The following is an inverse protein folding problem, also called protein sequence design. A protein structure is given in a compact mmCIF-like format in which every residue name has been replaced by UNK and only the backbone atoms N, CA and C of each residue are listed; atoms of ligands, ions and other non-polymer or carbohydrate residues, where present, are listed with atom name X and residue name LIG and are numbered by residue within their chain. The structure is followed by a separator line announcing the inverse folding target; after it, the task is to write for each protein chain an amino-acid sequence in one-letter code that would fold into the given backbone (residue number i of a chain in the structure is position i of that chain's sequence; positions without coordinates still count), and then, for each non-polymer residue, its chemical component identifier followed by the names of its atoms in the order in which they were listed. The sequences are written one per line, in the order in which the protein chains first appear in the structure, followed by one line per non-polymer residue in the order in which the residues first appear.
data_IF_745667193507
#
_entry.id   IF_745667193507
#
_cell.length_a   1.000
_cell.length_b   1.000
_cell.length_c   1.000
_cell.angle_alpha   90.00
_cell.angle_beta   90.00
_cell.angle_gamma   90.00
#
_symmetry.space_group_name_H-M   'P 1'
#
loop_
_entity.id
_entity.type
_entity.pdbx_description
1 polymer ?
#
# COMPACT_ATOMS: atom_id res chain seq x y z
N UNK A 1 31.15 -17.58 -49.91
CA UNK A 1 31.02 -17.37 -49.02
C UNK A 1 30.88 -18.38 -47.88
N UNK A 2 31.95 -18.22 -46.86
CA UNK A 2 31.77 -18.88 -46.10
C UNK A 2 31.78 -18.73 -45.03
N UNK A 3 30.23 -19.54 -44.17
CA UNK A 3 30.43 -19.15 -42.99
C UNK A 3 30.99 -19.81 -41.85
N UNK A 4 31.46 -19.66 -40.92
CA UNK A 4 32.48 -19.49 -39.75
C UNK A 4 31.18 -19.89 -39.10
N UNK A 5 30.71 -21.13 -38.71
CA UNK A 5 30.36 -21.46 -37.18
C UNK A 5 31.09 -21.50 -35.62
N UNK A 6 31.34 -20.53 -35.11
CA UNK A 6 31.91 -20.03 -33.89
C UNK A 6 31.29 -21.08 -32.96
N UNK A 7 31.61 -21.72 -32.74
CA UNK A 7 31.77 -22.60 -31.53
C UNK A 7 31.68 -22.06 -30.61
N UNK A 8 30.41 -21.58 -29.75
CA UNK A 8 31.09 -20.96 -28.03
C UNK A 8 31.70 -22.20 -27.40
N UNK A 9 32.69 -21.58 -26.78
CA UNK A 9 33.63 -22.69 -25.73
C UNK A 9 32.72 -22.69 -24.25
N UNK A 10 32.73 -23.91 -24.19
CA UNK A 10 31.79 -23.95 -22.83
C UNK A 10 32.44 -22.94 -21.32
N UNK A 11 31.43 -22.41 -20.71
CA UNK A 11 30.96 -21.50 -19.52
C UNK A 11 32.40 -22.24 -18.60
N UNK A 12 33.23 -21.41 -17.91
CA UNK A 12 34.71 -21.48 -17.02
C UNK A 12 33.68 -22.62 -15.85
N UNK A 13 34.24 -23.50 -14.84
CA UNK A 13 33.50 -24.46 -14.20
C UNK A 13 33.56 -23.92 -12.81
N UNK A 14 33.87 -22.68 -12.92
CA UNK A 14 34.30 -22.25 -11.19
C UNK A 14 33.25 -21.21 -10.99
N UNK A 15 31.98 -20.79 -11.88
CA UNK A 15 31.16 -20.58 -11.30
C UNK A 15 29.82 -20.79 -11.26
N UNK A 16 29.22 -21.33 -10.40
CA UNK A 16 28.03 -22.35 -10.14
C UNK A 16 28.07 -22.04 -8.51
N UNK A 17 26.41 -22.40 -7.92
CA UNK A 17 26.20 -23.10 -6.38
C UNK A 17 26.52 -24.44 -6.65
N UNK A 18 26.53 -24.25 -5.22
CA UNK A 18 27.59 -25.78 -4.63
C UNK A 18 25.83 -26.46 -4.10
N UNK A 19 26.20 -27.94 -4.25
CA UNK A 19 24.98 -29.12 -4.18
C UNK A 19 25.28 -29.50 -2.34
N UNK A 20 24.54 -30.44 -2.74
CA UNK A 20 24.23 -31.08 -0.90
C UNK A 20 25.60 -32.11 -1.09
N UNK A 21 26.80 -32.50 -2.33
CA UNK A 21 27.85 -32.81 -2.29
C UNK A 21 28.82 -31.92 -1.63
N UNK A 22 29.03 -30.82 -1.57
CA UNK A 22 29.54 -29.68 -1.51
C UNK A 22 30.18 -29.66 -2.71
N UNK A 23 29.84 -29.86 -3.85
CA UNK A 23 30.63 -30.07 -5.47
C UNK A 23 30.01 -28.67 -6.15
N UNK A 24 30.53 -27.77 -6.64
CA UNK A 24 30.52 -26.65 -7.60
C UNK A 24 29.53 -27.20 -8.62
N UNK A 25 28.13 -26.81 -9.22
CA UNK A 25 27.32 -27.26 -9.95
C UNK A 25 27.69 -26.65 -11.12
N UNK A 26 28.27 -27.43 -12.60
CA UNK A 26 28.09 -26.78 -13.92
C UNK A 26 26.42 -25.95 -13.95
N UNK A 27 26.47 -24.75 -14.94
CA UNK A 27 25.77 -24.97 -15.92
C UNK A 27 25.14 -26.34 -16.85
N UNK A 28 24.29 -26.62 -16.91
CA UNK A 28 23.57 -27.28 -18.32
C UNK A 28 22.44 -26.88 -19.18
N UNK A 29 22.64 -26.88 -20.51
CA UNK A 29 21.30 -26.54 -20.97
C UNK A 29 20.35 -27.73 -21.26
N UNK A 30 19.29 -27.75 -20.31
CA UNK A 30 17.94 -28.41 -20.49
C UNK A 30 18.24 -29.10 -21.91
N UNK A 31 17.74 -30.46 -22.60
CA UNK A 31 17.89 -30.93 -23.97
C UNK A 31 16.17 -31.70 -23.44
N UNK A 32 15.26 -31.24 -22.45
CA UNK A 32 14.14 -32.34 -22.89
C UNK A 32 12.90 -31.08 -23.83
N UNK A 33 12.53 -31.66 -24.02
CA UNK A 33 11.03 -31.22 -25.49
C UNK A 33 10.50 -29.86 -24.61
N UNK A 34 10.46 -30.04 -22.87
CA UNK A 34 9.77 -28.93 -22.59
C UNK A 34 10.28 -27.92 -22.11
N UNK A 35 11.92 -27.89 -22.05
CA UNK A 35 12.78 -27.24 -21.20
C UNK A 35 13.82 -26.92 -22.20
N UNK A 36 13.71 -27.45 -23.16
CA UNK A 36 14.79 -27.08 -23.90
C UNK A 36 15.37 -25.75 -24.32
N UNK A 37 16.71 -25.61 -24.38
CA UNK A 37 17.43 -23.88 -24.60
C UNK A 37 17.67 -23.97 -23.30
N UNK A 38 16.88 -23.88 -22.03
CA UNK A 38 16.69 -23.31 -20.60
C UNK A 38 17.70 -24.31 -19.67
N UNK A 39 19.17 -22.99 -19.19
CA UNK A 39 20.29 -23.31 -18.61
C UNK A 39 19.62 -23.70 -16.69
N UNK A 40 20.33 -24.40 -16.47
CA UNK A 40 20.05 -25.02 -14.61
C UNK A 40 21.25 -25.32 -13.99
N UNK A 41 21.38 -25.35 -12.92
CA UNK A 41 22.35 -26.17 -12.06
C UNK A 41 22.19 -27.48 -11.86
N UNK A 42 23.11 -28.39 -11.97
CA UNK A 42 23.06 -30.33 -11.84
C UNK A 42 24.52 -30.48 -11.02
N UNK A 43 24.02 -31.45 -9.93
CA UNK A 43 25.12 -31.87 -9.68
C UNK A 43 25.73 -32.76 -10.54
N UNK A 44 27.05 -32.70 -10.63
CA UNK A 44 28.09 -33.48 -11.17
C UNK A 44 27.64 -35.38 -11.15
N UNK A 45 27.24 -35.50 -10.16
CA UNK A 45 27.42 -37.24 -9.10
C UNK A 45 25.51 -37.84 -9.97
N UNK A 46 24.85 -36.99 -10.20
CA UNK A 46 23.40 -37.49 -10.29
C UNK A 46 23.33 -38.64 -11.18
N UNK A 47 24.21 -38.95 -11.44
CA UNK A 47 23.98 -40.51 -12.34
C UNK A 47 24.60 -41.75 -11.51
N UNK A 48 24.88 -41.34 -10.25
CA UNK A 48 26.02 -42.07 -9.70
C UNK A 48 23.88 -42.88 -8.33
N UNK A 49 24.66 -43.97 -8.44
CA UNK A 49 23.80 -45.31 -7.38
C UNK A 49 23.40 -43.90 -6.19
N UNK A 50 22.55 -43.67 -5.81
CA UNK A 50 22.34 -42.44 -4.90
C UNK A 50 22.64 -41.22 -5.09
N UNK A 51 22.63 -41.26 -6.14
CA UNK A 51 23.02 -40.06 -7.00
C UNK A 51 22.58 -38.75 -6.32
N UNK A 52 23.43 -37.25 -6.66
CA UNK A 52 22.82 -35.97 -5.70
C UNK A 52 21.31 -35.19 -6.65
N UNK A 53 20.36 -35.13 -5.86
CA UNK A 53 19.09 -34.46 -6.98
C UNK A 53 19.39 -33.27 -6.51
N UNK A 54 20.10 -32.46 -6.42
CA UNK A 54 20.47 -31.09 -6.09
C UNK A 54 20.12 -30.41 -8.18
N UNK A 55 19.08 -29.55 -8.08
CA UNK A 55 18.76 -28.71 -9.31
C UNK A 55 18.32 -27.63 -8.92
N UNK A 56 18.72 -26.69 -9.96
CA UNK A 56 18.13 -25.16 -9.63
C UNK A 56 18.24 -24.55 -10.99
N UNK A 57 17.18 -23.92 -11.27
CA UNK A 57 17.35 -23.03 -13.01
C UNK A 57 17.88 -21.99 -12.51
N UNK A 58 18.56 -22.05 -13.76
CA UNK A 58 19.44 -20.33 -14.52
C UNK A 58 18.52 -19.81 -14.66
N UNK A 59 17.28 -18.78 -14.23
CA UNK A 59 16.86 -18.00 -13.87
C UNK A 59 17.72 -16.86 -13.80
N UNK A 60 17.72 -15.61 -14.82
CA UNK A 60 18.10 -14.53 -14.93
C UNK A 60 17.32 -13.28 -14.22
N UNK A 61 17.14 -13.77 -12.76
CA UNK A 61 16.04 -13.19 -11.66
C UNK A 61 16.42 -13.06 -10.80
N UNK A 62 18.19 -12.88 -10.48
CA UNK A 62 18.56 -12.10 -9.86
C UNK A 62 18.09 -10.42 -9.75
N UNK A 63 17.97 -10.25 -11.04
CA UNK A 63 17.76 -8.44 -11.64
C UNK A 63 16.37 -8.70 -11.15
N UNK A 64 15.49 -9.62 -11.67
CA UNK A 64 13.81 -9.44 -11.66
C UNK A 64 13.58 -9.11 -10.74
N UNK A 65 14.20 -10.34 -9.76
CA UNK A 65 13.77 -10.24 -8.11
C UNK A 65 13.74 -8.90 -7.31
N UNK A 66 15.41 -8.31 -7.67
CA UNK A 66 15.59 -6.84 -7.00
C UNK A 66 14.81 -6.21 -7.49
N UNK A 67 14.59 -5.87 -8.71
CA UNK A 67 13.85 -4.67 -9.48
C UNK A 67 12.31 -5.17 -9.14
N UNK A 68 11.79 -6.20 -8.97
CA UNK A 68 10.47 -6.26 -7.74
C UNK A 68 10.17 -5.77 -6.60
N UNK A 69 11.59 -6.22 -5.72
CA UNK A 69 11.57 -5.38 -4.11
C UNK A 69 11.63 -3.71 -4.49
N UNK A 70 12.66 -3.44 -5.11
CA UNK A 70 12.68 -2.69 -5.39
C UNK A 70 11.80 -1.69 -6.08
N UNK A 71 10.89 -2.01 -7.07
CA UNK A 71 9.83 -1.14 -7.35
C UNK A 71 8.29 -2.05 -5.95
N UNK A 72 8.42 -2.50 -5.37
CA UNK A 72 7.73 -2.72 -4.26
C UNK A 72 7.52 -1.76 -2.84
N UNK A 73 8.63 -1.89 -2.00
CA UNK A 73 9.16 -1.16 -1.42
C UNK A 73 8.97 1.08 -1.97
N UNK A 74 9.06 1.08 -3.52
CA UNK A 74 8.76 2.38 -3.64
C UNK A 74 6.99 2.88 -3.94
N UNK A 75 6.37 1.74 -3.81
CA UNK A 75 5.05 1.69 -3.74
C UNK A 75 4.65 1.58 -2.52
N UNK A 76 5.26 0.84 -1.52
CA UNK A 76 4.79 1.14 -0.04
C UNK A 76 5.54 2.33 0.46
N UNK A 77 6.52 3.39 -0.06
CA UNK A 77 6.82 4.75 0.60
C UNK A 77 5.82 5.54 -0.14
N UNK A 78 5.21 5.08 -1.37
CA UNK A 78 4.20 6.48 -1.74
C UNK A 78 2.82 5.95 -1.72
N UNK A 79 2.59 4.83 -1.44
CA UNK A 79 0.97 4.60 0.02
C UNK A 79 1.11 5.16 1.24
N UNK A 80 2.49 5.24 1.54
CA UNK A 80 2.50 5.78 3.05
C UNK A 80 2.68 7.43 2.84
N UNK A 81 2.81 7.88 1.88
CA UNK A 81 2.67 9.09 1.87
C UNK A 81 1.72 9.52 1.30
N UNK A 82 1.14 8.65 0.52
CA UNK A 82 -0.81 9.45 0.25
C UNK A 82 -1.54 9.25 1.76
N UNK A 83 -1.31 8.15 2.60
CA UNK A 83 -2.29 7.75 3.88
C UNK A 83 -2.09 9.31 4.30
N UNK A 84 -0.41 9.34 5.02
CA UNK A 84 0.10 10.39 5.87
C UNK A 84 -0.75 11.88 5.15
N UNK A 85 -0.54 11.92 4.12
CA UNK A 85 -1.43 13.36 3.20
C UNK A 85 -3.09 12.75 3.67
N UNK A 86 -3.24 11.88 3.60
CA UNK A 86 -5.29 11.57 3.52
C UNK A 86 -5.18 12.38 5.11
N UNK A 87 -4.88 11.52 6.24
CA UNK A 87 -4.63 11.73 7.43
C UNK A 87 -5.19 13.37 8.29
N UNK A 88 -3.23 13.97 7.23
CA UNK A 88 -3.51 15.13 7.87
C UNK A 88 -4.72 16.00 7.25
N UNK A 89 -5.08 15.62 5.86
CA UNK A 89 -6.54 16.32 5.31
C UNK A 89 -7.72 16.42 6.24
N UNK A 90 -8.07 14.71 6.75
CA UNK A 90 -9.58 14.45 7.26
C UNK A 90 -9.00 15.53 8.60
N UNK A 91 -7.81 15.12 9.51
CA UNK A 91 -7.58 16.11 10.77
C UNK A 91 -7.76 17.98 10.45
N UNK A 92 -7.14 18.44 9.20
CA UNK A 92 -7.82 19.47 8.92
C UNK A 92 -9.25 19.99 8.75
N UNK A 93 -10.06 18.98 7.63
CA UNK A 93 -11.58 19.27 7.85
C UNK A 93 -12.41 19.01 9.25
N UNK A 94 -11.59 17.79 9.74
CA UNK A 94 -12.55 17.59 11.06
C UNK A 94 -12.51 18.50 12.24
N UNK A 95 -11.25 19.57 12.22
CA UNK A 95 -10.74 21.15 12.73
C UNK A 95 -12.05 21.53 12.52
N UNK A 96 -12.18 22.32 10.73
CA UNK A 96 -12.92 23.10 10.30
C UNK A 96 -14.68 22.52 10.82
N UNK A 97 -14.55 21.33 10.08
CA UNK A 97 -16.26 20.91 11.19
C UNK A 97 -16.49 21.36 12.59
N UNK A 98 -15.82 20.87 13.35
CA UNK A 98 -15.62 21.32 14.83
C UNK A 98 -15.77 22.67 15.38
N UNK A 99 -15.32 23.84 14.48
CA UNK A 99 -15.30 25.33 14.36
C UNK A 99 -16.73 25.42 14.13
N UNK A 100 -17.14 25.00 13.00
CA UNK A 100 -18.10 25.01 12.39
C UNK A 100 -19.82 24.84 13.05
N UNK A 101 -19.44 23.50 13.61
CA UNK A 101 -20.07 22.86 14.95
C UNK A 101 -20.33 23.86 16.05
N UNK A 102 -19.40 24.70 16.56
CA UNK A 102 -19.32 25.02 17.62
C UNK A 102 -20.35 26.69 16.88
N UNK A 103 -19.45 27.64 16.32
CA UNK A 103 -20.52 28.84 15.55
C UNK A 103 -22.06 28.28 15.73
N UNK A 104 -22.29 26.83 14.76
CA UNK A 104 -23.56 26.86 14.72
C UNK A 104 -24.24 26.34 16.37
N UNK A 105 -23.61 26.00 17.14
CA UNK A 105 -24.60 25.64 18.69
C UNK A 105 -24.48 27.04 19.02
N UNK A 106 -23.44 28.33 19.40
CA UNK A 106 -23.69 29.01 19.37
C UNK A 106 -24.81 29.86 19.29
N UNK A 107 -25.12 29.89 17.74
CA UNK A 107 -25.89 30.78 16.80
C UNK A 107 -27.66 29.96 17.17
N UNK A 108 -27.60 28.18 17.37
CA UNK A 108 -28.94 28.26 18.18
C UNK A 108 -29.24 28.41 19.19
N UNK A 109 -27.92 28.38 20.11
CA UNK A 109 -28.45 29.13 21.63
C UNK A 109 -28.71 30.35 21.53
N UNK A 110 -28.41 31.34 20.80
CA UNK A 110 -28.66 32.77 20.55
C UNK A 110 -30.00 32.68 20.22
N UNK A 111 -30.43 32.10 18.96
CA UNK A 111 -32.08 32.24 18.67
C UNK A 111 -33.11 31.57 19.74
N UNK A 112 -32.39 30.62 20.65
CA UNK A 112 -33.31 30.06 21.81
C UNK A 112 -33.55 30.82 22.38
N UNK A 113 -32.11 31.45 23.41
CA UNK A 113 -32.85 32.79 24.21
C UNK A 113 -33.71 33.49 24.22
N UNK A 114 -33.20 34.05 22.38
CA UNK A 114 -34.08 35.19 21.95
C UNK A 114 -34.81 35.04 21.76
N UNK A 115 -35.61 33.57 21.17
CA UNK A 115 -37.14 33.14 21.42
C UNK A 115 -38.01 33.42 22.72
N UNK A 116 -36.90 32.61 23.71
CA UNK A 116 -37.88 32.82 25.19
C UNK A 116 -37.87 34.13 25.82
N UNK A 117 -36.86 34.57 25.26
CA UNK A 117 -37.05 36.56 26.04
C UNK A 117 -38.29 37.55 25.06
N UNK A 118 -38.22 36.89 24.16
CA UNK A 118 -39.57 37.77 23.32
C UNK A 118 -40.85 37.10 24.14
N UNK A 119 -41.07 35.39 23.64
CA UNK A 119 -42.03 35.06 24.52
C UNK A 119 -42.34 35.53 25.75
N UNK A 120 -41.42 35.74 27.26
CA UNK A 120 -41.65 36.41 28.10
C UNK A 120 -42.04 37.50 27.99
N UNK A 121 -41.36 38.81 27.40
CA UNK A 121 -42.28 39.64 27.01
C UNK A 121 -43.13 40.08 26.51
N UNK A 122 -43.58 38.69 25.56
CA UNK A 122 -45.32 39.22 24.82
C UNK A 122 -46.18 38.95 26.30
N UNK A 123 -45.91 37.64 26.51
CA UNK A 123 -46.93 37.61 28.09
C UNK A 123 -46.72 38.39 28.66
N UNK A 124 -45.76 39.08 29.09
CA UNK A 124 -45.56 40.01 30.12
C UNK A 124 -47.20 41.41 29.39
N UNK A 125 -46.57 41.67 28.31
CA UNK A 125 -47.52 43.17 27.79
C UNK A 125 -48.94 42.11 27.87
N UNK A 126 -49.31 41.17 27.54
CA UNK A 126 -50.51 40.80 27.35
C UNK A 126 -51.40 40.78 28.84
N UNK A 127 -50.83 40.67 29.96
CA UNK A 127 -51.02 40.64 31.04
C UNK A 127 -51.41 42.46 32.04
N UNK A 128 -50.02 42.72 31.58
CA UNK A 128 -50.44 44.31 31.82
C UNK A 128 -51.46 44.94 31.28
N UNK A 129 -51.14 45.12 29.82
CA UNK A 129 -52.31 45.66 28.92
C UNK A 129 -54.19 45.24 29.17
N UNK A 130 -54.19 43.40 29.80
CA UNK A 130 -55.24 43.38 29.76
C UNK A 130 -55.95 43.69 31.78
N UNK A 131 -54.72 43.82 32.68
CA UNK A 131 -55.15 44.40 33.59
C UNK A 131 -55.51 45.85 34.02
N UNK A 132 -54.47 46.62 32.86
CA UNK A 132 -55.16 47.86 32.68
C UNK A 132 -56.22 48.08 32.12
N UNK A 133 -57.19 47.28 31.07
CA UNK A 133 -58.07 47.43 30.43
C UNK A 133 -59.45 47.10 31.26
N UNK A 134 -58.83 45.78 32.87
CA UNK A 134 -60.01 45.88 33.52
C UNK A 134 -60.00 47.11 34.55
N UNK A 135 -58.93 47.78 34.90
CA UNK A 135 -59.01 48.70 36.06
C UNK A 135 -59.42 49.99 35.84
N UNK A 136 -60.38 50.61 34.96
CA UNK A 136 -61.35 51.45 34.75
C UNK A 136 -62.97 51.31 34.39
N UNK A 137 -63.73 52.01 35.38
CA UNK A 137 -64.65 51.47 36.02
C UNK A 137 -65.78 52.04 34.65
#
# INVERSE_FOLDING_TARGET
MSTSWSSAAPPNPTEGPVCYCGLVCPMIRAKTTNNFGRAYYGCPRWREPNGCTFFRWVDSSSESSEVSRFSGLQRLDELKQKLEAALEREKHVNAEVEIIRKERKILCFIMVVSWVFGAFVFMFTLVYSGLHCRSFP
#
